data_IF_842425082000
#
_entry.id   IF_842425082000
#
_cell.length_a   1.000
_cell.length_b   1.000
_cell.length_c   1.000
_cell.angle_alpha   90.00
_cell.angle_beta   90.00
_cell.angle_gamma   90.00
#
_symmetry.space_group_name_H-M   'P 1'
#
loop_
_entity.id
_entity.type
_entity.pdbx_description
1 polymer ?
#
# COMPACT_ATOMS: atom_id res chain seq x y z
N UNK A 1 16.28 -21.45 12.18
CA UNK A 1 14.80 -21.33 12.46
C UNK A 1 14.32 -21.52 10.71
N UNK A 2 13.01 -22.03 10.17
CA UNK A 2 12.60 -22.10 9.19
C UNK A 2 11.37 -21.35 9.16
N UNK A 3 11.14 -20.45 8.33
CA UNK A 3 9.37 -20.16 7.51
C UNK A 3 8.79 -21.00 7.09
N UNK A 4 8.17 -21.11 6.84
CA UNK A 4 6.77 -21.66 6.16
C UNK A 4 5.61 -20.87 5.61
N UNK A 5 5.45 -21.00 4.50
CA UNK A 5 4.03 -19.70 3.92
C UNK A 5 3.42 -20.90 2.61
N UNK A 6 2.08 -20.43 2.67
CA UNK A 6 0.97 -20.81 1.88
C UNK A 6 0.15 -19.93 1.34
N UNK A 7 0.03 -20.03 -0.06
CA UNK A 7 -1.03 -18.93 -0.58
C UNK A 7 -2.22 -20.11 -1.00
N UNK A 8 -3.47 -19.23 -0.77
CA UNK A 8 -4.64 -19.61 -1.62
C UNK A 8 -5.12 -18.47 -2.36
N UNK A 9 -4.99 -19.02 -3.53
CA UNK A 9 -6.10 -18.21 -4.19
C UNK A 9 -7.09 -18.75 -5.23
N UNK A 10 -8.18 -17.91 -4.93
CA UNK A 10 -9.45 -18.29 -5.62
C UNK A 10 -10.10 -17.17 -6.42
N UNK A 11 -10.77 -17.06 -7.68
CA UNK A 11 -11.21 -15.82 -8.48
C UNK A 11 -10.41 -14.08 -8.12
N UNK A 12 -9.01 -14.38 -8.30
CA UNK A 12 -8.28 -13.11 -8.15
C UNK A 12 -8.28 -12.19 -6.47
N UNK A 13 -8.34 -13.81 -5.71
CA UNK A 13 -8.39 -12.97 -4.36
C UNK A 13 -7.31 -13.95 -4.16
N UNK A 14 -6.19 -13.43 -3.07
CA UNK A 14 -5.32 -14.13 -2.54
C UNK A 14 -5.21 -14.16 -1.10
N UNK A 15 -5.36 -15.41 -0.47
CA UNK A 15 -4.92 -15.57 1.13
C UNK A 15 -3.35 -15.79 1.08
N UNK A 16 -2.69 -15.13 2.13
CA UNK A 16 -1.10 -15.63 2.08
C UNK A 16 -0.90 -16.04 3.81
N UNK A 17 -0.48 -16.88 3.98
CA UNK A 17 0.51 -16.97 4.95
C UNK A 17 1.71 -16.89 5.48
N UNK A 18 2.41 -16.59 6.12
CA UNK A 18 3.66 -16.98 6.57
C UNK A 18 4.16 -17.32 7.83
N UNK A 19 4.32 -18.41 8.61
CA UNK A 19 4.97 -19.08 9.43
C UNK A 19 6.50 -18.94 9.99
N UNK A 20 7.04 -18.22 10.68
CA UNK A 20 8.11 -18.31 11.64
C UNK A 20 8.20 -18.40 12.51
N UNK A 21 9.07 -19.25 13.42
CA UNK A 21 9.33 -19.25 14.89
C UNK A 21 9.46 -17.88 16.01
N UNK A 22 9.66 -17.06 15.18
CA UNK A 22 9.63 -15.53 15.61
C UNK A 22 8.74 -14.58 14.97
N UNK A 23 7.95 -14.60 14.59
CA UNK A 23 6.09 -14.24 14.12
C UNK A 23 5.73 -15.09 12.80
N UNK A 24 4.09 -14.63 12.90
CA UNK A 24 3.36 -14.66 11.77
C UNK A 24 2.53 -13.83 11.45
N UNK A 25 2.40 -13.98 9.87
CA UNK A 25 1.44 -12.97 9.05
C UNK A 25 0.88 -13.56 8.42
N UNK A 26 -0.30 -12.51 8.20
CA UNK A 26 -1.14 -13.40 7.36
C UNK A 26 -1.71 -12.07 6.24
N UNK A 27 -1.50 -11.93 5.24
CA UNK A 27 -2.14 -11.20 4.10
C UNK A 27 -3.42 -11.47 3.55
N UNK A 28 -4.25 -10.37 2.86
CA UNK A 28 -5.27 -10.75 1.85
C UNK A 28 -5.05 -9.51 0.47
N UNK A 29 -5.03 -10.10 -0.30
CA UNK A 29 -5.28 -9.31 -1.76
C UNK A 29 -5.86 -9.70 -2.86
N UNK A 30 -7.10 -8.78 -3.40
CA UNK A 30 -7.60 -8.88 -4.27
C UNK A 30 -8.00 -7.76 -4.79
N UNK A 31 -9.40 -8.26 -5.47
CA UNK A 31 -10.27 -6.96 -6.02
C UNK A 31 -11.27 -7.56 -7.07
N UNK A 32 -12.32 -6.62 -7.27
CA UNK A 32 -13.36 -7.20 -7.97
C UNK A 32 -14.21 -5.94 -8.86
N UNK A 33 -14.46 -6.45 -10.13
CA UNK A 33 -15.34 -5.23 -11.15
C UNK A 33 -16.63 -5.35 -10.32
N UNK A 34 -17.00 -3.88 -9.64
CA UNK A 34 -18.12 -3.60 -9.62
C UNK A 34 -19.64 -3.30 -10.38
N UNK A 35 -18.93 -2.78 -11.37
CA UNK A 35 -19.32 -2.67 -13.04
C UNK A 35 -18.37 -2.91 -14.15
N UNK A 36 -19.06 -3.09 -15.07
CA UNK A 36 -17.91 -2.37 -16.58
C UNK A 36 -17.18 -1.54 -16.32
N UNK A 37 -17.20 -0.42 -15.86
CA UNK A 37 -16.51 1.19 -15.64
C UNK A 37 -15.32 0.99 -14.10
N UNK A 38 -16.04 0.02 -13.34
CA UNK A 38 -15.03 0.50 -11.87
C UNK A 38 -15.11 -0.61 -10.78
N UNK A 39 -13.50 -0.77 -10.99
CA UNK A 39 -12.67 -1.30 -10.38
C UNK A 39 -12.90 -1.23 -8.68
N UNK A 40 -12.91 -2.05 -7.40
CA UNK A 40 -12.55 -2.18 -6.68
C UNK A 40 -11.14 -2.94 -5.99
N UNK A 41 -10.37 -2.64 -5.66
CA UNK A 41 -9.25 -3.77 -5.14
C UNK A 41 -9.03 -3.45 -3.32
N UNK A 42 -8.25 -4.82 -2.89
CA UNK A 42 -8.29 -4.26 -1.45
C UNK A 42 -7.27 -5.44 -1.16
N UNK A 43 -6.25 -4.51 -0.24
CA UNK A 43 -5.24 -5.22 0.10
C UNK A 43 -5.19 -5.25 1.64
N UNK A 44 -5.04 -6.05 2.50
CA UNK A 44 -4.12 -5.86 4.51
C UNK A 44 -3.30 -7.12 4.66
N UNK A 45 -2.89 -6.67 5.68
CA UNK A 45 -1.79 -7.52 6.29
C UNK A 45 -1.80 -7.26 7.71
N UNK A 46 -1.37 -8.73 8.44
CA UNK A 46 -0.92 -8.01 9.25
C UNK A 46 0.07 -9.23 9.75
N UNK A 47 0.64 -9.16 10.85
CA UNK A 47 1.95 -9.26 11.09
C UNK A 47 1.99 -9.42 12.87
N UNK A 48 2.59 -10.30 13.70
CA UNK A 48 2.29 -10.54 14.96
C UNK A 48 4.01 -11.43 15.38
N UNK A 49 5.23 -10.89 16.08
CA UNK A 49 5.97 -11.37 16.96
C UNK A 49 5.78 -12.31 17.86
N UNK A 50 6.69 -13.20 17.67
CA UNK A 50 6.98 -14.06 19.14
C UNK A 50 6.94 -13.53 20.29
N UNK A 51 6.03 -13.92 21.54
CA UNK A 51 6.77 -13.65 23.19
C UNK A 51 6.50 -11.60 22.66
N UNK A 52 5.02 -11.44 22.78
CA UNK A 52 5.12 -9.61 22.16
C UNK A 52 6.04 -8.83 21.71
N UNK A 53 6.50 -9.55 20.70
CA UNK A 53 7.33 -9.07 19.88
C UNK A 53 6.90 -7.97 18.53
N UNK A 54 7.82 -7.06 18.30
CA UNK A 54 7.13 -6.08 17.40
C UNK A 54 6.31 -6.51 15.97
N UNK A 55 5.41 -6.35 15.35
CA UNK A 55 4.51 -6.21 14.73
C UNK A 55 3.66 -5.38 13.62
N UNK A 56 2.35 -5.24 12.87
CA UNK A 56 2.21 -4.09 12.17
C UNK A 56 0.01 -4.81 12.00
N UNK A 57 0.26 -3.68 11.71
CA UNK A 57 -1.19 -3.99 10.79
C UNK A 57 -1.58 -3.23 9.46
N UNK A 58 -1.19 -3.94 8.17
CA UNK A 58 -1.73 -2.44 7.08
C UNK A 58 -2.91 -2.74 6.51
N UNK A 59 -3.56 -1.85 6.06
CA UNK A 59 -5.13 -1.71 5.11
C UNK A 59 -4.99 -0.65 4.13
N UNK A 60 -5.20 -1.22 2.67
CA UNK A 60 -5.36 -0.43 1.43
C UNK A 60 -6.85 -1.02 0.63
N UNK A 61 -7.42 0.63 -0.07
CA UNK A 61 -8.68 0.46 -0.60
C UNK A 61 -8.27 1.59 -2.19
N UNK A 62 -8.47 0.21 -3.30
CA UNK A 62 -8.13 1.36 -3.92
C UNK A 62 -9.18 0.95 -5.30
N UNK A 63 -10.09 1.89 -5.45
CA UNK A 63 -11.09 2.10 -6.48
C UNK A 63 -10.56 2.70 -7.70
N UNK A 64 -10.91 2.32 -8.52
CA UNK A 64 -10.80 2.74 -10.28
C UNK A 64 -11.91 2.75 -10.80
N UNK A 65 -11.43 4.12 -12.04
CA UNK A 65 -12.77 4.09 -12.42
C UNK A 65 -12.08 4.54 -13.69
N UNK A 66 -12.68 3.64 -15.22
CA UNK A 66 -12.59 3.85 -16.04
C UNK A 66 -13.63 5.16 -16.81
N UNK A 67 -12.81 6.23 -17.18
CA UNK A 67 -13.70 7.72 -17.67
C UNK A 67 -13.73 8.11 -19.04
N UNK A 68 -12.65 6.89 -19.61
CA UNK A 68 -13.15 6.41 -21.17
C UNK A 68 -12.08 5.56 -21.64
N UNK A 69 -11.94 4.67 -22.60
CA UNK A 69 -11.30 3.79 -23.18
C UNK A 69 -9.82 3.82 -22.99
N UNK A 70 -9.26 5.22 -22.94
CA UNK A 70 -7.85 4.84 -22.94
C UNK A 70 -7.53 5.85 -21.47
N UNK A 71 -8.71 6.02 -20.64
CA UNK A 71 -8.03 6.68 -19.34
C UNK A 71 -8.74 6.11 -17.63
N UNK A 72 -7.72 6.39 -16.88
CA UNK A 72 -8.35 5.15 -15.73
C UNK A 72 -8.23 6.31 -14.80
N UNK A 73 -8.83 6.75 -13.84
CA UNK A 73 -8.71 7.66 -12.33
C UNK A 73 -8.51 6.46 -11.39
N UNK A 74 -7.70 6.57 -10.56
CA UNK A 74 -7.29 5.04 -9.48
C UNK A 74 -7.00 6.46 -8.18
N UNK A 75 -7.79 5.80 -7.29
CA UNK A 75 -7.29 6.25 -5.73
C UNK A 75 -7.06 5.28 -5.16
N UNK A 76 -5.82 5.54 -4.17
CA UNK A 76 -5.70 4.38 -3.20
C UNK A 76 -5.37 4.76 -1.84
N UNK A 77 -6.34 4.72 -0.94
CA UNK A 77 -6.03 4.97 0.33
C UNK A 77 -5.57 4.21 1.08
N UNK A 78 -4.82 4.19 2.40
CA UNK A 78 -3.65 3.31 2.83
C UNK A 78 -3.98 3.61 4.21
N UNK A 79 -3.60 2.12 5.13
CA UNK A 79 -3.43 2.60 6.67
C UNK A 79 -2.23 1.94 6.94
N UNK A 80 -1.34 2.25 7.84
CA UNK A 80 -0.04 1.41 8.16
C UNK A 80 0.10 1.78 9.67
N UNK A 81 0.32 0.98 10.56
CA UNK A 81 0.00 0.61 12.13
C UNK A 81 1.46 -0.40 12.16
N UNK A 82 2.24 0.06 13.09
CA UNK A 82 3.15 -0.10 14.20
C UNK A 82 2.61 -1.20 15.51
N UNK A 83 2.94 -2.37 15.76
CA UNK A 83 2.84 -2.79 17.27
C UNK A 83 4.38 -2.69 18.04
N UNK A 84 4.50 -2.10 18.72
CA UNK A 84 5.94 -1.94 19.37
C UNK A 84 6.77 -1.27 18.44
N UNK A 85 7.95 -1.72 18.51
CA UNK A 85 9.41 -1.17 17.69
C UNK A 85 9.44 -1.48 16.32
N UNK A 86 8.49 -1.98 15.86
CA UNK A 86 8.57 -2.55 14.23
C UNK A 86 9.61 -1.74 13.24
N UNK A 87 9.49 -0.53 12.98
CA UNK A 87 10.40 0.74 12.68
C UNK A 87 10.52 0.60 10.80
N UNK A 88 9.20 0.07 10.29
CA UNK A 88 8.78 0.30 9.01
C UNK A 88 8.66 1.09 8.89
N UNK A 89 8.31 2.65 9.41
CA UNK A 89 7.67 3.79 8.96
C UNK A 89 8.56 4.37 9.23
N UNK A 90 9.95 4.08 10.28
CA UNK A 90 11.03 5.01 10.29
C UNK A 90 11.35 6.56 11.45
N UNK A 91 10.24 6.67 11.99
CA UNK A 91 10.15 7.44 12.69
C UNK A 91 11.04 7.19 14.38
N UNK A 92 11.35 5.80 14.79
CA UNK A 92 11.89 5.67 15.63
C UNK A 92 11.09 5.80 16.86
N UNK A 93 10.37 5.67 16.66
CA UNK A 93 9.10 5.69 17.90
C UNK A 93 7.74 4.13 17.92
N UNK A 94 7.80 3.90 18.85
CA UNK A 94 6.73 2.83 18.95
C UNK A 94 5.16 2.84 18.82
N UNK A 95 4.55 1.90 18.54
CA UNK A 95 3.07 2.17 17.84
C UNK A 95 2.80 3.18 16.67
N UNK A 96 4.25 3.75 15.97
CA UNK A 96 3.32 4.57 15.09
C UNK A 96 2.80 4.15 14.01
N UNK A 97 1.75 5.19 13.17
CA UNK A 97 1.55 4.45 12.10
C UNK A 97 1.22 6.15 11.38
N UNK A 98 0.63 5.30 9.66
CA UNK A 98 0.67 6.41 8.69
C UNK A 98 -0.31 6.18 8.11
N UNK A 99 -1.14 7.45 7.43
CA UNK A 99 -2.43 7.61 6.20
C UNK A 99 -1.45 7.60 5.72
N UNK A 100 -2.09 7.30 4.58
CA UNK A 100 -1.39 7.25 3.11
C UNK A 100 -2.43 7.51 2.17
N UNK A 101 -2.51 8.34 1.18
CA UNK A 101 -3.84 8.85 -0.13
C UNK A 101 -3.24 9.09 -1.57
N UNK A 102 -2.91 8.19 -2.49
CA UNK A 102 -2.51 8.44 -3.71
C UNK A 102 -3.92 8.41 -4.67
N UNK A 103 -3.55 9.94 -5.57
CA UNK A 103 -4.51 9.73 -7.14
C UNK A 103 -3.62 9.53 -8.28
N UNK A 104 -3.81 8.88 -8.88
CA UNK A 104 -3.29 8.60 -9.94
C UNK A 104 -4.27 8.76 -11.57
N UNK A 105 -3.51 9.43 -12.38
CA UNK A 105 -4.37 9.05 -13.57
C UNK A 105 -3.33 7.73 -14.29
N UNK A 106 -4.01 7.28 -15.15
CA UNK A 106 -3.47 5.95 -16.33
C UNK A 106 -4.03 6.06 -17.39
N UNK A 107 -3.26 6.74 -18.16
CA UNK A 107 -3.13 7.13 -20.03
C UNK A 107 -2.71 6.87 -21.12
N UNK A 108 -3.27 5.75 -21.78
CA UNK A 108 -2.79 4.85 -22.76
C UNK A 108 -3.05 5.26 -24.12
N UNK A 109 -1.74 4.95 -24.94
CA UNK A 109 -1.76 5.71 -26.20
C UNK A 109 -0.70 4.86 -27.22
N UNK A 110 -1.68 3.82 -27.46
CA UNK A 110 -0.56 2.67 -28.27
C UNK A 110 0.12 1.92 -27.62
N UNK A 111 1.34 2.06 -27.66
CA UNK A 111 2.13 1.07 -26.36
C UNK A 111 2.86 2.01 -25.47
N UNK A 112 2.04 3.31 -25.44
CA UNK A 112 2.84 4.23 -24.41
C UNK A 112 1.86 4.46 -23.65
N UNK A 113 1.91 4.19 -22.11
CA UNK A 113 0.84 4.97 -20.75
C UNK A 113 1.51 5.95 -19.98
N UNK A 114 0.96 6.54 -20.19
CA UNK A 114 1.78 7.86 -18.59
C UNK A 114 0.40 8.04 -17.68
N UNK A 115 1.27 7.98 -16.54
CA UNK A 115 1.02 7.85 -15.30
C UNK A 115 1.33 9.10 -14.16
N UNK A 116 0.66 10.33 -14.22
CA UNK A 116 0.60 11.11 -13.10
C UNK A 116 0.56 10.46 -11.69
N UNK A 117 0.99 10.61 -10.53
CA UNK A 117 0.37 10.30 -9.75
C UNK A 117 0.43 11.92 -8.74
N UNK A 118 0.10 12.15 -7.29
CA UNK A 118 -0.29 13.11 -6.56
C UNK A 118 -0.86 12.13 -5.07
N UNK A 119 0.29 11.99 -4.24
CA UNK A 119 0.24 11.37 -3.09
C UNK A 119 0.91 11.87 -1.87
N UNK A 120 -0.32 12.24 -0.75
CA UNK A 120 0.02 12.59 0.36
C UNK A 120 0.36 11.57 1.29
N UNK A 121 1.05 11.50 2.64
CA UNK A 121 1.20 10.71 3.62
C UNK A 121 1.18 11.50 4.79
N UNK A 122 0.86 10.98 6.16
CA UNK A 122 0.39 11.91 7.21
C UNK A 122 0.88 10.77 8.36
N UNK A 123 2.05 10.51 8.79
CA UNK A 123 2.04 10.09 10.13
C UNK A 123 2.45 10.42 11.42
N UNK A 124 1.82 9.15 12.55
CA UNK A 124 1.65 10.30 13.67
C UNK A 124 2.65 10.60 14.39
N UNK A 125 4.42 10.59 13.83
CA UNK A 125 5.30 10.75 14.45
C UNK A 125 6.53 11.19 13.45
N UNK A 126 7.24 11.78 13.90
CA UNK A 126 8.39 12.83 12.58
C UNK A 126 8.87 11.25 11.44
N UNK A 127 8.38 11.18 10.33
CA UNK A 127 8.47 9.88 9.89
C UNK A 127 9.82 10.46 8.80
N UNK A 128 9.09 11.90 8.23
CA UNK A 128 9.23 12.40 6.70
C UNK A 128 10.87 13.48 7.21
N UNK A 129 10.79 14.25 6.04
CA UNK A 129 12.06 15.25 6.15
C UNK A 129 11.51 16.09 5.15
N UNK A 130 11.18 17.75 5.35
CA UNK A 130 10.66 18.52 4.61
C UNK A 130 11.62 19.53 3.90
N UNK A 131 11.48 20.51 3.26
CA UNK A 131 12.39 21.08 2.28
C UNK A 131 13.47 22.11 3.07
N UNK A 132 13.44 22.41 4.50
CA UNK A 132 14.68 22.63 4.87
C UNK A 132 14.64 21.93 5.93
N UNK A 133 14.97 20.72 5.61
CA UNK A 133 15.50 19.25 6.53
C UNK A 133 15.19 19.44 7.35
N UNK A 134 14.08 19.53 7.84
CA UNK A 134 13.37 19.39 9.33
C UNK A 134 12.79 18.17 9.08
N UNK A 135 12.94 17.48 10.57
CA UNK A 135 11.85 16.15 10.79
C UNK A 135 10.19 16.59 10.64
N UNK A 136 9.31 16.28 9.97
CA UNK A 136 8.27 16.21 9.82
C UNK A 136 7.17 15.28 9.69
N UNK A 137 5.84 15.47 10.00
CA UNK A 137 4.96 14.09 9.97
C UNK A 137 4.19 13.77 8.64
N UNK A 138 4.23 14.69 7.72
CA UNK A 138 3.84 15.37 6.60
C UNK A 138 4.31 14.61 5.31
N UNK A 139 3.89 14.75 4.09
CA UNK A 139 4.48 14.43 2.93
C UNK A 139 3.94 14.67 1.79
N UNK A 140 3.98 15.61 0.93
CA UNK A 140 3.48 15.54 -0.46
C UNK A 140 4.08 15.22 -1.56
N UNK A 141 3.83 14.51 -1.93
CA UNK A 141 4.74 14.38 -3.48
C UNK A 141 4.04 14.43 -5.12
N UNK A 142 4.31 14.35 -5.88
CA UNK A 142 4.01 14.22 -7.57
C UNK A 142 5.12 13.50 -8.00
N UNK A 143 4.72 12.65 -8.87
CA UNK A 143 5.40 11.90 -9.72
C UNK A 143 4.90 12.05 -11.07
N UNK A 144 5.72 11.83 -12.10
CA UNK A 144 4.56 11.77 -13.52
C UNK A 144 5.65 10.52 -14.05
N UNK A 145 4.94 9.42 -14.35
CA UNK A 145 5.80 7.97 -14.85
C UNK A 145 5.67 8.16 -16.53
N UNK A 146 6.46 7.67 -17.21
CA UNK A 146 6.02 7.39 -18.86
C UNK A 146 6.26 5.68 -19.26
N UNK A 147 5.22 4.73 -19.10
CA UNK A 147 5.94 3.29 -19.47
C UNK A 147 5.72 2.73 -21.23
N UNK A 148 6.88 2.69 -21.55
CA UNK A 148 6.40 1.98 -22.95
C UNK A 148 6.77 0.45 -23.46
N UNK A 149 5.44 -0.05 -23.70
CA UNK A 149 5.70 -1.90 -24.54
C UNK A 149 6.32 -1.92 -25.58
N UNK A 150 7.50 -2.42 -25.39
CA UNK A 150 7.74 -3.33 -26.78
C UNK A 150 7.43 -4.79 -27.53
#
# INVERSE_FOLDING_TARGET
DYAVGAQLGYSGQYLNVLYDPSFFEIDFTGGFDVSDDFFLGINAAYLSGEDDGPGFTGVALYPQLATSDNFTLGLRGEYFAEDGAFGAIGTGVVDSSVIAASLTGSYVIDNLTIKPELRLDSASDDAFVDNDRMATKSLGSFVLAAVYQF
#
